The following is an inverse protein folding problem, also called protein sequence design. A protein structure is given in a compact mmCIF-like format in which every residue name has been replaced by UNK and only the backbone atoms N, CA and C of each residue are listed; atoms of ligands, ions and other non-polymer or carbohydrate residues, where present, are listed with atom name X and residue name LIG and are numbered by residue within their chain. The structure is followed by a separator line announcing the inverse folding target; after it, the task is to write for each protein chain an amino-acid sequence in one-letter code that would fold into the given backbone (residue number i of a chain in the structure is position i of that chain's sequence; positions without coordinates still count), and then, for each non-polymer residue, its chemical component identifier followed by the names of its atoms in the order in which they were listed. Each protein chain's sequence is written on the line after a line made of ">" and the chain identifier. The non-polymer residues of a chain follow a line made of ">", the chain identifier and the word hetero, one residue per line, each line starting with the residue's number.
data_IF_515429271180
#
_entry.id   IF_515429271180
#
_cell.length_a   1.000
_cell.length_b   1.000
_cell.length_c   1.000
_cell.angle_alpha   90.00
_cell.angle_beta   90.00
_cell.angle_gamma   90.00
#
_symmetry.space_group_name_H-M   'P 1'
#
loop_
_entity.id
_entity.type
_entity.pdbx_description
1 polymer ?
#
# COMPACT_ATOMS: atom_id res chain seq x y z
N UNK A 1 12.01 40.54 22.28
CA UNK A 1 12.76 39.73 23.07
C UNK A 1 12.72 39.07 24.02
N UNK A 2 12.52 37.59 23.79
CA UNK A 2 11.97 36.11 24.35
C UNK A 2 10.60 36.15 25.04
N UNK A 3 9.49 35.42 24.44
CA UNK A 3 9.08 35.03 25.00
C UNK A 3 8.53 33.32 25.15
N UNK A 4 9.38 32.44 25.73
CA UNK A 4 8.81 31.06 26.45
C UNK A 4 7.71 31.15 26.67
N UNK A 5 6.98 30.00 25.83
CA UNK A 5 6.04 29.41 25.60
C UNK A 5 5.91 27.89 25.64
N UNK A 6 5.67 27.28 26.75
CA UNK A 6 5.39 25.84 27.46
C UNK A 6 5.47 24.77 26.16
N UNK A 7 6.01 23.90 26.36
CA UNK A 7 6.02 22.81 25.71
C UNK A 7 4.91 21.78 26.17
N UNK A 8 3.89 22.18 26.62
CA UNK A 8 2.56 21.53 26.69
C UNK A 8 1.10 21.28 25.61
N UNK A 9 1.19 22.29 25.23
CA UNK A 9 0.32 21.92 23.68
C UNK A 9 0.66 21.32 22.98
N UNK A 10 1.65 20.45 22.91
CA UNK A 10 1.68 19.38 21.53
C UNK A 10 0.78 18.31 22.11
N UNK A 11 0.43 18.28 23.21
CA UNK A 11 -0.05 16.82 23.64
C UNK A 11 -1.54 16.23 23.49
N UNK A 12 -2.69 17.76 23.16
CA UNK A 12 -3.59 17.27 23.00
C UNK A 12 -4.18 16.61 21.41
N UNK A 13 -3.29 17.57 20.41
CA UNK A 13 -3.70 17.39 19.08
C UNK A 13 -3.65 15.41 18.44
N UNK A 14 -3.11 14.84 19.21
CA UNK A 14 -3.23 13.24 18.76
C UNK A 14 -4.28 11.97 19.39
N UNK A 15 -5.43 12.71 20.05
CA UNK A 15 -5.85 11.93 20.42
C UNK A 15 -7.56 11.83 20.86
N UNK A 16 -7.94 13.39 19.96
CA UNK A 16 -9.47 14.21 19.80
C UNK A 16 -9.53 14.80 19.19
N UNK A 17 -9.82 14.63 17.91
CA UNK A 17 -10.74 15.20 17.15
C UNK A 17 -11.93 14.16 17.04
N UNK A 18 -13.09 14.20 17.24
CA UNK A 18 -14.33 13.75 16.95
C UNK A 18 -14.94 14.95 16.56
N UNK A 19 -14.70 14.97 14.99
CA UNK A 19 -15.53 16.28 14.07
C UNK A 19 -15.58 15.51 13.18
N UNK A 20 -15.98 14.19 12.52
CA UNK A 20 -16.57 13.93 11.61
C UNK A 20 -18.50 13.87 12.19
N UNK A 21 -19.10 15.33 11.88
CA UNK A 21 -20.54 14.27 12.00
C UNK A 21 -21.09 13.09 11.46
N UNK A 22 -20.89 11.94 11.77
CA UNK A 22 -21.28 10.69 11.56
C UNK A 22 -22.91 10.83 11.89
N UNK A 23 -23.89 12.03 11.64
CA UNK A 23 -25.31 12.20 12.11
C UNK A 23 -26.08 11.68 10.99
N UNK A 24 -25.87 11.39 9.53
CA UNK A 24 -26.84 10.83 8.27
C UNK A 24 -26.08 9.63 7.70
N UNK A 25 -25.18 8.87 8.38
CA UNK A 25 -24.65 7.51 7.68
C UNK A 25 -26.22 6.79 8.49
N UNK A 26 -26.89 6.71 7.62
CA UNK A 26 -27.90 5.34 7.86
C UNK A 26 -27.19 4.49 7.68
N UNK A 27 -26.85 3.59 9.07
CA UNK A 27 -26.27 2.16 9.30
C UNK A 27 -27.38 1.39 8.97
N UNK A 28 -28.17 1.09 7.89
CA UNK A 28 -28.59 0.47 6.68
C UNK A 28 -27.38 -0.90 7.01
N UNK A 29 -26.65 -1.11 7.41
CA UNK A 29 -26.07 -2.52 7.17
C UNK A 29 -27.63 -3.18 7.30
N UNK A 30 -28.12 -3.51 6.13
CA UNK A 30 -29.10 -4.45 6.26
C UNK A 30 -29.04 -6.03 6.69
N UNK A 31 -29.78 -5.77 7.41
CA UNK A 31 -29.87 -7.14 8.43
C UNK A 31 -29.23 -8.53 7.56
N UNK A 32 -29.97 -8.15 6.28
CA UNK A 32 -29.05 -9.75 5.43
C UNK A 32 -27.86 -9.82 5.08
N UNK A 33 -26.84 -9.11 5.70
CA UNK A 33 -25.72 -9.62 5.77
C UNK A 33 -25.34 -10.43 6.86
N UNK A 34 -25.83 -10.19 8.02
CA UNK A 34 -25.58 -10.91 9.03
C UNK A 34 -25.61 -12.36 9.55
N UNK A 35 -26.24 -12.83 8.67
CA UNK A 35 -26.60 -14.01 8.31
C UNK A 35 -26.19 -15.41 7.90
N UNK A 36 -24.60 -15.16 7.97
CA UNK A 36 -23.36 -15.88 8.07
C UNK A 36 -22.29 -15.69 8.81
N UNK A 37 -21.37 -16.15 9.12
CA UNK A 37 -20.42 -16.25 10.60
C UNK A 37 -19.26 -15.52 9.38
N UNK A 38 -19.42 -13.63 9.59
CA UNK A 38 -18.81 -13.09 8.46
C UNK A 38 -17.41 -12.48 9.22
N UNK A 39 -16.09 -13.39 9.07
CA UNK A 39 -14.74 -12.70 9.73
C UNK A 39 -14.68 -11.47 9.43
N UNK A 40 -14.03 -10.65 10.31
CA UNK A 40 -13.80 -8.84 9.46
C UNK A 40 -12.41 -9.47 9.70
N UNK A 41 -11.82 -9.36 8.25
CA UNK A 41 -10.53 -9.13 8.26
C UNK A 41 -9.58 -7.65 8.26
N UNK A 42 -8.75 -7.58 9.59
CA UNK A 42 -8.22 -6.59 9.86
C UNK A 42 -6.59 -6.51 9.52
N UNK A 43 -6.14 -7.25 8.44
CA UNK A 43 -4.86 -7.41 7.68
C UNK A 43 -4.72 -5.99 7.32
N UNK A 44 -3.00 -6.11 7.60
CA UNK A 44 -2.53 -4.39 6.70
C UNK A 44 -2.09 -4.62 5.38
N UNK A 45 -2.41 -5.97 5.21
CA UNK A 45 -1.41 -6.30 3.59
C UNK A 45 -1.65 -7.15 3.82
N UNK A 46 -1.95 -8.22 2.92
CA UNK A 46 -3.04 -8.01 2.02
C UNK A 46 -4.44 -7.51 2.24
N UNK A 47 -5.00 -6.71 1.99
CA UNK A 47 -6.12 -5.88 2.59
C UNK A 47 -7.89 -6.75 2.64
N UNK A 48 -8.92 -6.24 3.25
CA UNK A 48 -10.44 -6.80 2.60
C UNK A 48 -10.58 -6.37 1.28
N UNK A 49 -10.97 -7.32 0.58
CA UNK A 49 -11.33 -6.83 -0.85
C UNK A 49 -13.08 -6.46 -0.76
N UNK A 50 -13.77 -6.35 -1.10
CA UNK A 50 -15.36 -5.89 -1.64
C UNK A 50 -15.78 -6.89 -1.79
N UNK A 51 -16.97 -7.55 -1.47
CA UNK A 51 -17.52 -8.45 -2.18
C UNK A 51 -17.99 -8.84 -3.83
N UNK A 52 -18.83 -7.32 -3.76
CA UNK A 52 -18.89 -6.79 -5.43
C UNK A 52 -17.78 -7.80 -5.98
N UNK A 53 -16.55 -6.67 -5.61
CA UNK A 53 -15.31 -6.59 -6.75
C UNK A 53 -15.13 -8.69 -6.90
N UNK A 54 -15.32 -9.12 -5.44
CA UNK A 54 -15.37 -10.77 -5.79
C UNK A 54 -15.80 -11.33 -6.68
N UNK A 55 -17.24 -11.35 -6.59
CA UNK A 55 -18.12 -11.43 -7.72
C UNK A 55 -17.85 -11.16 -9.40
N UNK A 56 -17.49 -10.09 -9.12
CA UNK A 56 -17.25 -9.90 -10.91
C UNK A 56 -15.61 -10.69 -11.53
N UNK A 57 -14.99 -10.34 -10.24
CA UNK A 57 -13.73 -11.30 -10.66
C UNK A 57 -14.23 -12.83 -10.84
N UNK A 58 -14.83 -13.65 -10.12
CA UNK A 58 -15.26 -14.79 -10.57
C UNK A 58 -16.06 -14.93 -12.05
N UNK A 59 -17.28 -13.77 -12.39
CA UNK A 59 -17.46 -13.93 -13.37
C UNK A 59 -16.45 -13.64 -14.68
N UNK A 60 -15.67 -12.45 -14.12
CA UNK A 60 -14.55 -12.78 -15.20
C UNK A 60 -13.41 -13.57 -15.33
N UNK A 61 -13.53 -14.35 -14.94
CA UNK A 61 -12.46 -15.65 -14.54
C UNK A 61 -13.24 -16.89 -15.38
N UNK A 62 -14.19 -16.85 -15.34
CA UNK A 62 -14.86 -17.82 -15.88
C UNK A 62 -15.50 -17.01 -17.73
N UNK A 63 -16.40 -15.83 -17.67
CA UNK A 63 -16.14 -15.50 -19.13
C UNK A 63 -16.30 -13.89 -19.19
N UNK A 64 -14.80 -13.99 -19.46
CA UNK A 64 -14.53 -12.24 -19.28
C UNK A 64 -15.42 -11.10 -20.68
N UNK A 65 -16.05 -10.60 -19.67
CA UNK A 65 -17.10 -9.81 -21.22
C UNK A 65 -17.96 -10.45 -22.32
N UNK A 66 -18.15 -11.67 -21.90
CA UNK A 66 -19.18 -12.43 -23.10
C UNK A 66 -18.33 -13.17 -24.38
N UNK A 67 -16.59 -13.01 -23.66
CA UNK A 67 -15.85 -13.70 -25.23
C UNK A 67 -16.20 -15.06 -24.97
N UNK A 68 -16.27 -15.78 -23.98
CA UNK A 68 -16.32 -17.50 -23.68
C UNK A 68 -14.60 -17.76 -23.19
N UNK A 69 -13.64 -16.76 -23.03
CA UNK A 69 -12.63 -16.93 -22.72
C UNK A 69 -12.53 -16.32 -20.65
N UNK A 70 -11.46 -16.70 -20.42
CA UNK A 70 -10.82 -16.10 -18.81
C UNK A 70 -10.05 -14.92 -19.12
N UNK A 71 -10.43 -14.13 -18.15
CA UNK A 71 -9.62 -12.90 -17.98
C UNK A 71 -8.04 -13.15 -18.23
N UNK A 72 -8.13 -14.38 -17.69
CA UNK A 72 -6.13 -15.16 -17.97
C UNK A 72 -5.98 -15.54 -18.75
N UNK A 73 -6.61 -15.41 -20.20
CA UNK A 73 -6.34 -16.26 -21.35
C UNK A 73 -6.48 -14.92 -22.08
N UNK A 74 -7.42 -13.86 -22.20
CA UNK A 74 -7.18 -12.99 -22.89
C UNK A 74 -5.84 -11.91 -23.48
N UNK A 75 -5.34 -11.65 -24.95
CA UNK A 75 -4.50 -11.57 -25.29
C UNK A 75 -4.27 -10.21 -24.71
N UNK A 76 -2.69 -9.38 -24.30
CA UNK A 76 -2.77 -8.30 -23.83
C UNK A 76 -2.64 -7.01 -24.83
N UNK A 77 -2.57 -7.53 -26.20
CA UNK A 77 -2.49 -6.61 -27.24
C UNK A 77 -3.87 -6.76 -28.10
N UNK A 78 -5.06 -8.01 -27.40
CA UNK A 78 -5.81 -7.46 -27.86
C UNK A 78 -7.18 -6.11 -27.80
N UNK A 79 -8.36 -6.42 -28.34
CA UNK A 79 -9.00 -5.52 -27.48
C UNK A 79 -9.99 -5.80 -26.74
N UNK A 80 -10.19 -6.43 -26.20
CA UNK A 80 -10.93 -6.41 -24.72
C UNK A 80 -9.61 -6.11 -23.71
N UNK A 81 -8.46 -6.21 -24.00
CA UNK A 81 -7.57 -6.00 -23.16
C UNK A 81 -7.41 -4.36 -23.42
N UNK A 82 -7.06 -3.83 -24.50
CA UNK A 82 -6.94 -2.24 -24.44
C UNK A 82 -7.97 -1.67 -24.41
N UNK A 83 -9.53 -2.23 -24.26
CA UNK A 83 -10.37 -1.59 -23.85
C UNK A 83 -10.98 -1.41 -22.12
N UNK A 84 -10.21 -2.41 -21.40
CA UNK A 84 -10.05 -2.61 -20.29
C UNK A 84 -8.60 -1.48 -19.44
N UNK A 85 -8.31 -1.77 -20.12
CA UNK A 85 -6.80 -0.78 -19.50
C UNK A 85 -7.24 0.62 -19.63
N UNK A 86 -7.50 1.20 -20.82
CA UNK A 86 -8.38 2.73 -20.85
C UNK A 86 -9.14 2.57 -20.40
N UNK A 87 -10.41 2.14 -19.77
CA UNK A 87 -11.35 2.60 -18.69
C UNK A 87 -10.74 1.97 -17.52
N UNK A 88 -9.81 1.54 -16.81
CA UNK A 88 -8.96 1.39 -15.83
C UNK A 88 -7.96 2.74 -15.48
N UNK A 89 -7.48 3.34 -17.14
CA UNK A 89 -6.86 4.11 -16.61
C UNK A 89 -7.63 5.26 -16.58
N UNK A 90 -8.78 5.64 -17.42
CA UNK A 90 -9.54 6.51 -17.23
C UNK A 90 -10.37 6.70 -15.46
N UNK A 91 -10.90 5.44 -15.07
CA UNK A 91 -11.39 5.51 -13.29
C UNK A 91 -10.24 6.30 -12.70
N UNK A 92 -8.81 5.80 -12.83
CA UNK A 92 -8.05 6.39 -11.97
C UNK A 92 -7.40 7.48 -11.96
N UNK A 93 -7.71 8.24 -12.90
CA UNK A 93 -7.35 9.38 -13.41
C UNK A 93 -8.84 10.15 -12.56
N UNK A 94 -9.99 9.77 -12.93
CA UNK A 94 -11.40 10.34 -12.79
C UNK A 94 -11.46 10.09 -10.58
N UNK A 95 -10.91 9.42 -10.32
CA UNK A 95 -10.73 9.13 -8.50
C UNK A 95 -10.07 9.83 -7.80
N UNK A 96 -8.73 9.62 -8.88
CA UNK A 96 -7.67 10.76 -7.95
C UNK A 96 -7.47 11.99 -8.30
N UNK A 97 -8.57 12.24 -9.40
CA UNK A 97 -8.00 13.76 -10.28
C UNK A 97 -6.72 14.26 -10.95
N UNK A 98 -6.38 13.43 -11.07
CA UNK A 98 -5.07 13.07 -12.09
C UNK A 98 -5.16 14.39 -12.92
N UNK A 99 -4.32 15.44 -13.36
CA UNK A 99 -4.19 16.38 -14.84
C UNK A 99 -3.72 15.11 -15.74
N UNK A 100 -4.27 15.97 -17.07
CA UNK A 100 -3.27 15.70 -18.28
C UNK A 100 -2.09 15.54 -18.40
N UNK A 101 -1.20 16.03 -17.58
CA UNK A 101 0.13 16.89 -17.88
C UNK A 101 0.96 15.40 -16.72
N UNK A 102 0.18 14.92 -16.33
CA UNK A 102 1.03 12.96 -16.23
C UNK A 102 0.70 12.29 -16.06
N UNK A 103 1.47 11.13 -16.38
CA UNK A 103 1.28 9.76 -17.35
C UNK A 103 0.76 9.06 -15.74
N UNK A 104 0.34 7.89 -16.37
CA UNK A 104 -0.43 6.79 -15.43
C UNK A 104 0.34 5.26 -15.33
N UNK A 105 0.71 4.37 -14.91
CA UNK A 105 1.80 3.85 -15.49
C UNK A 105 0.99 2.42 -14.48
N UNK A 106 0.69 1.22 -15.03
CA UNK A 106 0.84 0.20 -14.46
C UNK A 106 1.56 -1.02 -14.73
N UNK A 107 2.11 -1.20 -13.81
CA UNK A 107 3.74 -1.28 -13.79
C UNK A 107 3.35 -2.88 -12.13
N UNK A 108 4.58 -3.96 -12.96
CA UNK A 108 5.29 -5.41 -11.73
C UNK A 108 6.04 -4.69 -10.91
N UNK A 109 6.32 -5.08 -9.64
CA UNK A 109 7.01 -5.42 -8.71
C UNK A 109 6.61 -4.57 -7.21
N UNK A 110 5.59 -4.20 -7.34
CA UNK A 110 5.05 -3.81 -6.10
C UNK A 110 5.62 -2.33 -5.65
N UNK A 111 5.48 -2.24 -4.21
CA UNK A 111 5.87 -0.21 -3.98
C UNK A 111 7.19 -0.77 -3.81
N UNK A 112 7.70 -1.33 -3.30
CA UNK A 112 9.47 -1.80 -3.26
C UNK A 112 10.36 -1.92 -4.61
N UNK A 113 9.49 -2.82 -5.57
CA UNK A 113 10.64 -2.34 -6.52
C UNK A 113 10.70 -0.43 -7.48
N UNK A 114 9.65 -0.28 -7.13
CA UNK A 114 9.97 1.48 -7.21
C UNK A 114 10.87 2.11 -6.16
N UNK A 115 11.16 1.72 -5.22
CA UNK A 115 12.61 2.16 -3.94
C UNK A 115 13.52 2.18 -5.29
N UNK A 116 13.69 1.61 -6.26
CA UNK A 116 15.11 1.43 -7.44
C UNK A 116 14.56 2.14 -8.52
N UNK A 117 12.92 2.04 -8.95
CA UNK A 117 12.51 2.64 -9.90
C UNK A 117 12.46 4.03 -10.38
N UNK A 118 12.42 4.86 -9.01
CA UNK A 118 12.25 5.91 -9.01
C UNK A 118 13.88 6.56 -9.20
N UNK A 119 15.15 6.01 -8.46
CA UNK A 119 16.17 7.19 -9.10
C UNK A 119 16.75 6.64 -10.53
N UNK A 120 16.42 5.19 -10.71
CA UNK A 120 16.76 5.17 -12.55
C UNK A 120 15.95 5.84 -13.14
N UNK A 121 14.77 6.33 -13.20
CA UNK A 121 14.14 6.75 -14.50
C UNK A 121 14.47 8.94 -14.28
N UNK A 122 14.85 9.58 -12.67
CA UNK A 122 14.63 10.57 -12.32
C UNK A 122 15.95 11.01 -12.69
N UNK A 123 16.99 10.30 -11.97
CA UNK A 123 18.26 10.95 -11.97
C UNK A 123 18.92 11.28 -13.13
N UNK A 124 19.51 12.65 -13.13
CA UNK A 124 20.07 13.61 -13.80
C UNK A 124 21.37 14.31 -13.64
N UNK A 125 22.33 14.17 -14.81
CA UNK A 125 23.94 14.48 -14.45
C UNK A 125 24.66 13.69 -13.94
N UNK A 126 26.02 13.67 -14.08
CA UNK A 126 26.99 12.93 -13.70
C UNK A 126 27.12 12.66 -12.26
N UNK A 127 26.78 13.11 -11.17
CA UNK A 127 26.72 12.93 -9.92
C UNK A 127 24.96 13.14 -8.70
N UNK A 128 24.33 11.99 -9.29
CA UNK A 128 22.96 12.29 -8.56
C UNK A 128 22.96 12.66 -7.66
N UNK A 129 21.72 13.02 -7.16
CA UNK A 129 21.86 13.70 -5.58
C UNK A 129 20.48 13.52 -4.96
N UNK A 130 19.48 13.04 -4.41
CA UNK A 130 18.63 13.34 -3.63
C UNK A 130 18.56 13.94 -1.91
N UNK A 131 17.30 14.51 -1.93
CA UNK A 131 16.72 14.47 -0.60
C UNK A 131 15.41 13.85 0.24
N UNK A 132 15.59 13.03 0.98
CA UNK A 132 14.78 11.87 1.74
C UNK A 132 14.57 12.32 3.00
N UNK A 133 12.98 12.54 2.97
CA UNK A 133 12.27 12.00 4.38
C UNK A 133 12.03 11.11 5.16
N UNK A 134 12.74 10.68 6.14
CA UNK A 134 12.46 9.69 6.62
C UNK A 134 10.97 9.62 8.28
N UNK A 135 10.23 8.92 7.70
CA UNK A 135 8.63 9.14 8.51
C UNK A 135 8.30 7.62 8.85
N UNK A 136 9.07 6.62 8.40
CA UNK A 136 8.88 5.16 9.06
C UNK A 136 9.67 4.13 8.41
N UNK A 137 9.51 3.25 8.26
CA UNK A 137 10.17 1.86 7.79
C UNK A 137 10.18 1.99 6.19
N UNK A 138 8.95 2.80 5.77
CA UNK A 138 8.88 2.31 3.96
C UNK A 138 10.36 3.36 3.43
N UNK A 139 9.53 4.81 4.10
CA UNK A 139 10.53 5.50 3.63
C UNK A 139 12.03 5.84 3.97
N UNK A 140 12.55 4.71 4.73
CA UNK A 140 13.70 4.60 5.35
C UNK A 140 14.13 3.15 4.32
N UNK A 141 13.82 2.32 3.85
CA UNK A 141 13.79 1.62 2.76
C UNK A 141 14.22 1.68 1.55
N UNK A 142 12.92 2.63 1.18
CA UNK A 142 13.10 3.74 -0.23
C UNK A 142 14.55 4.38 -0.40
N UNK A 143 15.01 4.98 0.94
CA UNK A 143 16.14 5.80 1.01
C UNK A 143 17.55 4.98 0.86
N UNK A 144 17.26 3.85 1.56
CA UNK A 144 18.02 2.99 1.76
C UNK A 144 18.66 2.01 0.11
N UNK A 145 17.47 1.45 -0.28
CA UNK A 145 17.53 1.07 -1.57
C UNK A 145 18.31 2.25 -2.72
N UNK A 146 17.55 3.36 -2.32
CA UNK A 146 18.40 4.62 -3.54
C UNK A 146 19.73 5.01 -3.24
N UNK A 147 20.31 4.31 -2.26
CA UNK A 147 21.90 4.72 -1.49
C UNK A 147 22.54 4.02 -2.66
N UNK A 148 22.19 2.87 -3.96
CA UNK A 148 22.88 1.90 -4.42
C UNK A 148 22.77 2.71 -5.96
N UNK A 149 22.44 4.18 -6.28
CA UNK A 149 22.27 4.78 -7.62
C UNK A 149 22.87 6.21 -7.64
N UNK A 150 22.64 6.74 -6.50
CA UNK A 150 22.60 7.99 -6.27
C UNK A 150 23.20 8.54 -4.78
N UNK A 151 23.69 9.71 -4.30
CA UNK A 151 24.33 9.91 -3.43
C UNK A 151 22.60 10.86 -2.52
N UNK A 152 22.41 9.51 -1.26
CA UNK A 152 21.22 10.12 -0.48
C UNK A 152 21.66 11.02 0.42
N UNK A 153 20.61 12.55 1.09
CA UNK A 153 20.54 12.93 1.62
C UNK A 153 19.86 12.89 2.45
N UNK A 154 19.25 13.21 3.63
CA UNK A 154 18.50 12.81 4.45
C UNK A 154 18.01 14.07 4.85
N UNK A 155 16.77 14.43 4.75
CA UNK A 155 15.96 16.03 5.13
C UNK A 155 15.51 16.55 6.64
N UNK A 156 14.52 14.86 6.86
CA UNK A 156 13.72 15.23 7.94
C UNK A 156 14.27 13.64 8.64
N UNK A 157 14.07 13.43 9.69
CA UNK A 157 13.68 12.31 10.76
C UNK A 157 12.28 12.40 11.67
N UNK A 158 11.70 12.17 11.17
CA UNK A 158 10.29 11.89 12.44
C UNK A 158 10.21 11.01 12.99
N UNK A 159 10.85 9.65 13.00
CA UNK A 159 11.35 8.83 14.20
C UNK A 159 12.96 9.03 14.53
N UNK A 160 12.97 8.72 15.82
CA UNK A 160 14.70 8.45 16.49
C UNK A 160 15.34 7.77 16.27
N UNK A 161 16.55 7.48 15.19
CA UNK A 161 17.03 6.36 14.48
C UNK A 161 17.51 5.26 15.32
N UNK A 162 17.28 5.34 16.47
CA UNK A 162 17.20 4.48 17.67
C UNK A 162 15.79 3.38 17.17
N UNK A 163 14.23 3.81 17.26
CA UNK A 163 13.31 3.73 17.08
C UNK A 163 13.25 2.54 16.01
N UNK A 164 13.70 3.23 14.89
CA UNK A 164 13.73 2.90 13.60
C UNK A 164 14.74 1.40 13.65
N UNK A 165 15.62 1.07 14.24
CA UNK A 165 16.38 0.67 14.79
C UNK A 165 15.76 -0.92 15.15
N UNK A 166 15.18 -0.12 16.06
CA UNK A 166 14.27 -1.43 17.58
C UNK A 166 13.23 -1.97 16.04
N UNK A 167 12.15 -0.80 15.28
CA UNK A 167 11.90 -1.74 14.33
C UNK A 167 12.35 -3.07 13.47
N UNK A 168 12.92 -2.79 12.76
CA UNK A 168 14.31 -3.71 12.26
C UNK A 168 14.25 -5.27 12.83
N UNK A 169 14.60 -4.69 14.31
CA UNK A 169 14.93 -5.91 14.77
C UNK A 169 13.61 -6.82 15.40
N UNK A 170 12.43 -5.84 15.53
CA UNK A 170 11.49 -6.55 16.06
C UNK A 170 10.48 -7.22 15.20
N UNK A 171 10.63 -6.48 13.90
CA UNK A 171 10.24 -7.11 12.53
C UNK A 171 10.63 -8.82 11.81
N UNK A 172 12.08 -8.57 12.04
CA UNK A 172 12.64 -9.97 11.71
C UNK A 172 12.24 -10.55 12.85
N UNK A 173 12.39 -10.11 14.06
CA UNK A 173 11.94 -11.15 15.46
C UNK A 173 10.66 -11.62 14.96
N UNK A 174 9.46 -11.18 14.72
CA UNK A 174 8.31 -11.72 14.37
C UNK A 174 8.30 -12.06 13.05
N UNK A 175 8.49 -11.71 12.19
CA UNK A 175 8.77 -12.81 10.42
C UNK A 175 9.43 -13.99 10.79
N UNK A 176 10.40 -13.98 11.74
CA UNK A 176 11.48 -15.21 11.91
C UNK A 176 11.00 -16.19 12.83
N UNK A 177 10.13 -15.46 14.34
CA UNK A 177 9.01 -16.65 14.94
C UNK A 177 8.01 -16.72 14.37
N UNK A 178 7.37 -16.33 13.14
CA UNK A 178 6.41 -16.45 12.87
C UNK A 178 6.69 -18.29 11.60
N UNK A 179 7.72 -17.92 11.01
CA UNK A 179 8.64 -18.53 10.20
C UNK A 179 8.87 -20.11 11.07
N UNK A 180 9.04 -19.81 12.37
CA UNK A 180 9.56 -20.80 13.31
C UNK A 180 8.65 -21.32 13.97
N UNK A 181 7.97 -20.92 13.86
CA UNK A 181 6.52 -21.44 14.77
C UNK A 181 5.85 -22.06 13.49
N UNK A 182 5.70 -22.30 12.64
CA UNK A 182 5.07 -22.32 11.08
C UNK A 182 5.73 -24.00 11.15
N UNK A 183 7.19 -23.81 10.79
CA UNK A 183 8.01 -24.84 10.96
C UNK A 183 7.70 -25.95 12.32
N UNK A 184 8.13 -25.36 13.44
CA UNK A 184 7.69 -26.50 14.48
C UNK A 184 6.00 -27.02 14.55
N UNK A 185 5.23 -26.44 13.99
CA UNK A 185 3.45 -26.73 13.45
C UNK A 185 3.62 -27.95 12.39
N UNK A 186 5.04 -28.27 11.61
CA UNK A 186 4.32 -29.11 10.62
C UNK A 186 5.46 -30.13 11.01
N UNK A 187 6.34 -29.87 11.71
CA UNK A 187 6.92 -31.20 12.22
C UNK A 187 7.02 -31.96 13.38
N UNK A 188 5.76 -32.39 13.78
CA UNK A 188 4.57 -32.66 14.77
C UNK A 188 3.82 -34.03 14.59
N UNK A 189 3.76 -33.83 13.29
CA UNK A 189 2.98 -34.77 13.05
C UNK A 189 3.93 -35.76 12.06
N UNK A 190 4.48 -36.98 12.94
CA UNK A 190 5.17 -38.47 12.58
C UNK A 190 4.68 -39.62 12.99
N UNK A 191 4.38 -40.75 12.07
CA UNK A 191 3.13 -41.28 12.45
C UNK A 191 2.62 -42.07 13.63
#
# INVERSE_FOLDING_TARGET
>A
MTLFANLTEIREYIFCNPIYKLSNFNLEITQKEMSGNNIINFSPGPSKIAKDVLEACKVGIDNFLGSGLSVMEISHRGKHYAQLNKETEKMVRDVMEIPDNYKVLFISGGGTGQFAGVPLNLMRGDQPKADYVITGTWSAKAAKEAEKYLKVFIAIYTIPQSLLNLGYSLVKQYVVLSRLLVHKCLMGCEP
#
